data_IF_671185973421
#
_entry.id   IF_671185973421
#
_cell.length_a   1.000
_cell.length_b   1.000
_cell.length_c   1.000
_cell.angle_alpha   90.00
_cell.angle_beta   90.00
_cell.angle_gamma   90.00
#
_symmetry.space_group_name_H-M   'P 1'
#
loop_
_entity.id
_entity.type
_entity.pdbx_description
1 polymer ?
2 non-polymer ?
3 water ?
#
# COMPACT_ATOMS: atom_id res chain seq x y z
N UNK A 3 -18.71 -32.57 19.61
CA UNK A 3 -19.76 -31.78 18.91
C UNK A 3 -19.10 -30.55 18.30
N UNK A 4 -18.15 -30.02 19.07
CA UNK A 4 -17.38 -28.88 18.58
C UNK A 4 -16.39 -29.26 17.50
N UNK A 5 -15.83 -30.47 17.59
CA UNK A 5 -14.89 -30.96 16.60
C UNK A 5 -15.52 -31.03 15.21
N UNK A 6 -16.76 -31.53 15.17
CA UNK A 6 -17.52 -31.62 13.93
C UNK A 6 -17.85 -30.25 13.36
N UNK A 7 -18.25 -29.32 14.23
CA UNK A 7 -18.48 -27.95 13.83
C UNK A 7 -17.21 -27.32 13.24
N UNK A 8 -16.10 -27.52 13.93
CA UNK A 8 -14.83 -26.94 13.46
C UNK A 8 -14.40 -27.49 12.10
N UNK A 9 -14.53 -28.80 11.93
CA UNK A 9 -14.10 -29.43 10.67
C UNK A 9 -14.96 -28.97 9.49
N UNK A 10 -16.23 -28.70 9.76
CA UNK A 10 -17.16 -28.27 8.74
C UNK A 10 -17.05 -26.78 8.45
N UNK A 11 -16.52 -26.02 9.42
CA UNK A 11 -16.51 -24.57 9.30
C UNK A 11 -15.33 -24.07 8.49
N UNK A 12 -14.24 -24.80 8.41
CA UNK A 12 -13.00 -24.33 7.83
C UNK A 12 -12.81 -24.56 6.35
N UNK A 13 -11.96 -23.77 5.70
CA UNK A 13 -11.71 -23.88 4.25
C UNK A 13 -10.59 -24.90 4.10
N UNK A 14 -10.25 -25.28 2.87
CA UNK A 14 -9.23 -26.30 2.71
C UNK A 14 -7.97 -25.87 1.97
N UNK A 15 -7.98 -24.98 1.00
CA UNK A 15 -6.75 -24.64 0.29
C UNK A 15 -6.20 -23.27 0.69
N UNK A 16 -5.12 -22.87 0.04
CA UNK A 16 -4.44 -21.62 0.29
C UNK A 16 -5.24 -20.40 -0.11
N UNK A 17 -5.21 -19.36 0.74
CA UNK A 17 -5.86 -18.10 0.40
C UNK A 17 -5.31 -17.60 -0.93
N UNK A 18 -6.25 -17.24 -1.82
CA UNK A 18 -5.85 -16.81 -3.18
C UNK A 18 -6.40 -15.45 -3.53
N UNK A 19 -5.60 -14.66 -4.23
CA UNK A 19 -6.04 -13.38 -4.77
C UNK A 19 -6.80 -13.69 -6.08
N UNK A 20 -8.07 -13.29 -6.12
CA UNK A 20 -8.96 -13.56 -7.23
C UNK A 20 -9.31 -12.34 -8.08
N UNK A 21 -8.98 -11.15 -7.61
CA UNK A 21 -9.29 -9.94 -8.37
C UNK A 21 -8.57 -8.75 -7.77
N UNK A 22 -8.09 -7.84 -8.60
CA UNK A 22 -7.43 -6.64 -8.08
C UNK A 22 -7.97 -5.45 -8.87
N UNK A 23 -8.31 -4.39 -8.19
CA UNK A 23 -8.80 -3.18 -8.86
C UNK A 23 -8.17 -1.97 -8.18
N UNK A 24 -7.84 -0.90 -8.94
CA UNK A 24 -7.23 0.26 -8.31
C UNK A 24 -7.98 1.54 -8.72
N UNK A 25 -7.71 2.61 -7.99
CA UNK A 25 -8.26 3.92 -8.29
C UNK A 25 -7.41 4.99 -7.65
N UNK A 26 -7.46 6.18 -8.23
CA UNK A 26 -6.74 7.34 -7.78
C UNK A 26 -7.60 8.60 -7.99
N UNK A 27 -7.33 9.62 -7.21
CA UNK A 27 -8.00 10.91 -7.37
C UNK A 27 -7.71 11.41 -8.80
N UNK A 28 -8.64 12.15 -9.39
CA UNK A 28 -8.41 12.54 -10.81
C UNK A 28 -7.30 13.54 -11.00
N UNK A 29 -6.90 14.29 -10.00
CA UNK A 29 -5.91 15.35 -10.16
C UNK A 29 -4.49 14.82 -10.27
N UNK A 30 -3.89 14.91 -11.48
CA UNK A 30 -2.54 14.40 -11.73
C UNK A 30 -1.51 15.48 -11.52
N UNK A 31 -0.55 15.32 -10.61
CA UNK A 31 0.43 16.29 -10.26
C UNK A 31 1.81 15.88 -10.81
N UNK A 32 2.31 16.61 -11.81
CA UNK A 32 3.61 16.29 -12.37
C UNK A 32 4.70 16.54 -11.34
N UNK A 33 5.71 15.71 -11.25
CA UNK A 33 6.77 15.88 -10.28
C UNK A 33 7.77 16.90 -10.76
N UNK A 34 8.00 17.00 -12.07
CA UNK A 34 9.04 17.89 -12.58
C UNK A 34 8.82 19.31 -12.15
N UNK A 35 7.60 19.80 -12.11
CA UNK A 35 7.31 21.17 -11.71
C UNK A 35 6.74 21.30 -10.30
N UNK A 36 6.80 20.19 -9.56
CA UNK A 36 6.17 20.20 -8.22
C UNK A 36 6.85 21.14 -7.27
N UNK A 37 8.17 21.21 -7.23
CA UNK A 37 8.87 22.10 -6.33
C UNK A 37 8.38 23.54 -6.45
N UNK A 38 8.24 24.04 -7.67
CA UNK A 38 7.77 25.37 -7.97
C UNK A 38 6.33 25.57 -7.52
N UNK A 39 5.46 24.60 -7.79
CA UNK A 39 4.08 24.64 -7.36
C UNK A 39 4.00 24.62 -5.82
N UNK A 40 4.71 23.70 -5.20
CA UNK A 40 4.58 23.50 -3.74
C UNK A 40 5.07 24.69 -2.96
N UNK A 41 6.22 25.25 -3.38
CA UNK A 41 6.76 26.41 -2.69
C UNK A 41 5.90 27.65 -2.89
N UNK A 42 5.18 27.78 -4.00
CA UNK A 42 4.29 28.90 -4.22
C UNK A 42 3.03 28.76 -3.37
N UNK A 43 2.37 27.61 -3.48
CA UNK A 43 1.14 27.35 -2.77
C UNK A 43 1.32 27.37 -1.24
N UNK A 44 2.52 27.12 -0.74
CA UNK A 44 2.75 27.18 0.71
C UNK A 44 3.36 28.51 1.10
N UNK A 45 3.39 29.51 0.21
CA UNK A 45 4.00 30.80 0.52
C UNK A 45 5.42 30.65 1.04
N UNK A 46 6.25 29.88 0.38
CA UNK A 46 7.60 29.64 0.79
C UNK A 46 8.64 29.99 -0.27
N UNK A 47 8.30 30.80 -1.25
CA UNK A 47 9.23 31.20 -2.31
C UNK A 47 10.49 31.86 -1.77
N UNK A 48 10.46 32.53 -0.63
CA UNK A 48 11.65 33.12 -0.05
C UNK A 48 12.59 32.10 0.57
N UNK A 49 12.18 30.86 0.83
CA UNK A 49 13.09 29.88 1.41
C UNK A 49 13.87 29.22 0.27
N UNK A 50 14.83 29.96 -0.29
CA UNK A 50 15.52 29.59 -1.53
C UNK A 50 16.41 28.38 -1.35
N UNK A 51 17.18 28.31 -0.27
CA UNK A 51 18.04 27.14 -0.05
C UNK A 51 17.20 25.90 0.15
N UNK A 52 16.11 26.04 0.91
CA UNK A 52 15.20 24.89 1.13
C UNK A 52 14.55 24.42 -0.17
N UNK A 53 14.13 25.38 -0.99
CA UNK A 53 13.52 25.07 -2.28
C UNK A 53 14.47 24.31 -3.20
N UNK A 54 15.75 24.68 -3.21
CA UNK A 54 16.74 23.94 -3.99
C UNK A 54 16.84 22.50 -3.46
N UNK A 55 16.89 22.33 -2.13
CA UNK A 55 16.89 21.02 -1.51
C UNK A 55 15.67 20.21 -1.93
N UNK A 56 14.49 20.83 -1.94
CA UNK A 56 13.30 20.10 -2.35
C UNK A 56 13.41 19.66 -3.81
N UNK A 57 13.91 20.56 -4.68
CA UNK A 57 14.03 20.24 -6.11
C UNK A 57 14.90 19.00 -6.28
N UNK A 58 16.00 18.88 -5.55
CA UNK A 58 16.86 17.72 -5.64
C UNK A 58 16.15 16.47 -5.12
N UNK A 59 15.39 16.64 -4.02
CA UNK A 59 14.56 15.55 -3.50
C UNK A 59 13.58 15.06 -4.55
N UNK A 60 12.86 15.99 -5.18
CA UNK A 60 11.94 15.58 -6.24
C UNK A 60 12.72 14.99 -7.43
N UNK A 61 13.85 15.60 -7.82
CA UNK A 61 14.53 15.06 -9.02
C UNK A 61 15.05 13.66 -8.78
N UNK A 62 15.44 13.33 -7.56
CA UNK A 62 15.93 12.02 -7.21
C UNK A 62 14.88 11.01 -6.73
N UNK A 63 13.63 11.44 -6.63
CA UNK A 63 12.58 10.59 -6.10
C UNK A 63 12.25 9.44 -7.01
N UNK A 64 12.57 9.57 -8.31
CA UNK A 64 12.19 8.58 -9.32
C UNK A 64 10.67 8.50 -9.44
N UNK A 65 9.93 9.55 -9.13
CA UNK A 65 8.50 9.66 -9.24
C UNK A 65 8.25 10.63 -10.42
N UNK A 66 7.53 10.25 -11.44
CA UNK A 66 7.18 11.19 -12.51
C UNK A 66 5.88 11.93 -12.18
N UNK A 67 4.94 11.27 -11.50
CA UNK A 67 3.68 11.91 -11.18
C UNK A 67 2.98 11.23 -10.00
N UNK A 68 2.09 12.00 -9.36
CA UNK A 68 1.26 11.47 -8.28
C UNK A 68 -0.14 12.01 -8.49
N UNK A 69 -1.11 11.30 -7.93
CA UNK A 69 -2.49 11.69 -7.96
C UNK A 69 -2.85 12.21 -6.56
N UNK A 70 -3.45 13.41 -6.51
CA UNK A 70 -3.77 14.01 -5.24
C UNK A 70 -5.22 14.53 -5.21
N UNK A 71 -5.91 14.18 -4.11
CA UNK A 71 -7.23 14.74 -3.87
C UNK A 71 -7.09 16.25 -3.72
N UNK A 72 -6.06 16.66 -2.98
CA UNK A 72 -5.81 18.08 -2.75
C UNK A 72 -5.50 18.82 -4.06
N UNK A 73 -6.06 19.98 -4.24
CA UNK A 73 -5.87 20.82 -5.42
C UNK A 73 -5.42 22.20 -5.00
N UNK A 74 -5.08 23.02 -6.00
CA UNK A 74 -4.73 24.40 -5.68
C UNK A 74 -5.91 25.09 -5.01
N UNK A 75 -7.10 24.93 -5.53
CA UNK A 75 -8.28 25.56 -4.94
C UNK A 75 -8.47 25.14 -3.48
N UNK A 76 -8.45 23.83 -3.24
CA UNK A 76 -8.62 23.31 -1.86
C UNK A 76 -7.56 23.91 -0.96
N UNK A 77 -6.30 23.92 -1.37
CA UNK A 77 -5.22 24.45 -0.56
C UNK A 77 -5.40 25.95 -0.33
N UNK A 78 -5.87 26.69 -1.33
CA UNK A 78 -6.20 28.10 -1.15
C UNK A 78 -7.31 28.35 -0.16
N UNK A 79 -8.26 27.45 -0.01
CA UNK A 79 -9.29 27.59 1.05
C UNK A 79 -8.87 27.06 2.40
N UNK A 80 -7.68 26.49 2.52
CA UNK A 80 -7.19 25.94 3.78
C UNK A 80 -5.76 26.30 4.01
N UNK A 81 -5.45 27.55 4.35
CA UNK A 81 -4.11 28.01 4.61
C UNK A 81 -3.47 27.33 5.80
N UNK A 82 -4.27 26.88 6.76
CA UNK A 82 -3.73 26.17 7.94
C UNK A 82 -3.04 24.90 7.49
N UNK A 83 -3.61 24.23 6.50
CA UNK A 83 -3.00 23.04 5.91
C UNK A 83 -1.72 23.32 5.15
N UNK A 84 -1.56 24.51 4.55
CA UNK A 84 -0.37 24.90 3.83
C UNK A 84 0.78 25.34 4.70
N UNK A 85 0.52 25.58 6.00
CA UNK A 85 1.54 25.94 6.95
C UNK A 85 2.28 24.67 7.35
N UNK A 86 3.47 24.80 7.92
CA UNK A 86 4.16 23.60 8.38
C UNK A 86 3.42 23.04 9.60
N UNK A 87 2.92 23.93 10.48
CA UNK A 87 2.36 23.44 11.74
C UNK A 87 1.24 24.34 12.23
N UNK A 88 0.04 24.08 11.73
CA UNK A 88 -1.08 24.88 12.24
C UNK A 88 -2.26 23.94 12.49
N UNK A 89 -3.14 24.31 13.42
CA UNK A 89 -4.31 23.55 13.75
C UNK A 89 -5.14 23.37 12.51
N UNK A 90 -5.31 22.07 12.16
CA UNK A 90 -5.87 21.79 10.83
C UNK A 90 -6.45 20.40 10.77
N UNK A 91 -6.39 19.65 11.88
CA UNK A 91 -6.95 18.29 11.82
C UNK A 91 -8.42 18.22 11.48
N UNK A 92 -9.26 19.15 11.97
CA UNK A 92 -10.69 19.03 11.73
C UNK A 92 -10.98 19.17 10.22
N UNK A 93 -10.31 20.14 9.56
CA UNK A 93 -10.40 20.31 8.11
C UNK A 93 -9.95 19.05 7.38
N UNK A 94 -8.76 18.55 7.74
CA UNK A 94 -8.21 17.34 7.10
C UNK A 94 -9.10 16.13 7.28
N UNK A 95 -9.58 15.87 8.51
CA UNK A 95 -10.52 14.82 8.82
C UNK A 95 -11.77 14.92 7.95
N UNK A 96 -12.31 16.10 7.74
CA UNK A 96 -13.51 16.28 6.95
C UNK A 96 -13.25 15.83 5.50
N UNK A 97 -12.05 16.10 5.01
CA UNK A 97 -11.68 15.64 3.66
C UNK A 97 -11.57 14.13 3.60
N UNK A 98 -10.75 13.52 4.46
CA UNK A 98 -10.37 12.13 4.32
C UNK A 98 -11.42 11.20 4.90
N UNK A 99 -12.35 11.63 5.76
CA UNK A 99 -13.37 10.67 6.22
C UNK A 99 -14.30 10.34 5.04
N UNK A 100 -14.46 11.28 4.11
CA UNK A 100 -15.26 11.07 2.90
C UNK A 100 -14.44 10.52 1.74
N UNK A 101 -13.23 11.03 1.54
CA UNK A 101 -12.42 10.62 0.37
C UNK A 101 -11.85 9.22 0.49
N UNK A 102 -11.56 8.77 1.71
CA UNK A 102 -11.02 7.42 1.84
C UNK A 102 -12.01 6.39 1.35
N UNK A 103 -13.19 6.32 1.90
CA UNK A 103 -14.19 5.39 1.45
C UNK A 103 -14.66 5.71 0.03
N UNK A 104 -14.67 6.95 -0.46
CA UNK A 104 -15.07 7.19 -1.87
C UNK A 104 -14.10 6.54 -2.85
N UNK A 105 -12.82 6.76 -2.61
CA UNK A 105 -11.79 6.18 -3.51
C UNK A 105 -11.69 4.69 -3.39
N UNK A 106 -11.87 4.19 -2.15
CA UNK A 106 -11.90 2.77 -1.86
C UNK A 106 -13.02 2.10 -2.65
N UNK A 107 -14.17 2.74 -2.65
CA UNK A 107 -15.33 2.25 -3.39
C UNK A 107 -14.98 2.10 -4.87
N UNK A 108 -14.36 3.12 -5.44
CA UNK A 108 -14.00 3.06 -6.87
C UNK A 108 -13.13 1.84 -7.13
N UNK A 109 -12.04 1.68 -6.36
CA UNK A 109 -11.21 0.49 -6.54
C UNK A 109 -12.00 -0.79 -6.32
N UNK A 110 -12.84 -0.83 -5.26
CA UNK A 110 -13.54 -2.06 -4.92
C UNK A 110 -14.51 -2.49 -6.02
N UNK A 111 -15.24 -1.55 -6.58
CA UNK A 111 -16.18 -1.85 -7.67
C UNK A 111 -15.46 -2.50 -8.85
N UNK A 112 -14.26 -2.02 -9.13
CA UNK A 112 -13.45 -2.59 -10.20
C UNK A 112 -13.06 -4.01 -9.89
N UNK A 113 -12.58 -4.27 -8.65
CA UNK A 113 -12.22 -5.65 -8.29
C UNK A 113 -13.43 -6.56 -8.34
N UNK A 114 -14.56 -6.12 -7.80
CA UNK A 114 -15.78 -6.92 -7.75
C UNK A 114 -16.23 -7.23 -9.19
N UNK A 115 -16.09 -6.31 -10.13
CA UNK A 115 -16.48 -6.54 -11.55
C UNK A 115 -15.58 -7.61 -12.14
N UNK A 116 -14.28 -7.46 -11.91
CA UNK A 116 -13.33 -8.45 -12.36
C UNK A 116 -13.69 -9.82 -11.77
N UNK A 117 -13.88 -9.90 -10.44
CA UNK A 117 -14.21 -11.20 -9.84
C UNK A 117 -15.45 -11.81 -10.48
N UNK A 118 -16.47 -11.00 -10.70
CA UNK A 118 -17.65 -11.38 -11.45
C UNK A 118 -18.75 -12.01 -10.65
N UNK A 119 -18.55 -12.20 -9.33
CA UNK A 119 -19.55 -12.86 -8.50
C UNK A 119 -20.37 -11.85 -7.72
N UNK A 120 -21.53 -12.26 -7.24
CA UNK A 120 -22.44 -11.39 -6.52
C UNK A 120 -21.72 -10.80 -5.31
N UNK A 121 -21.97 -9.51 -5.09
CA UNK A 121 -21.34 -8.83 -3.94
C UNK A 121 -21.87 -9.39 -2.64
N UNK A 122 -23.07 -10.01 -2.64
CA UNK A 122 -23.61 -10.64 -1.46
C UNK A 122 -22.82 -11.87 -1.02
N UNK A 123 -21.90 -12.38 -1.82
CA UNK A 123 -21.02 -13.45 -1.41
C UNK A 123 -19.77 -12.92 -0.68
N UNK A 124 -19.66 -11.61 -0.55
CA UNK A 124 -18.54 -11.06 0.21
C UNK A 124 -18.83 -11.27 1.70
N UNK A 125 -18.02 -12.11 2.35
CA UNK A 125 -18.31 -12.38 3.78
C UNK A 125 -17.53 -11.55 4.80
N UNK A 126 -16.37 -11.07 4.42
CA UNK A 126 -15.44 -10.33 5.23
C UNK A 126 -14.97 -9.08 4.47
N UNK A 127 -14.70 -8.03 5.23
CA UNK A 127 -14.20 -6.80 4.66
C UNK A 127 -13.09 -6.24 5.55
N UNK A 128 -11.94 -6.06 4.95
CA UNK A 128 -10.80 -5.44 5.61
C UNK A 128 -10.66 -4.09 4.93
N UNK A 129 -10.61 -3.05 5.77
CA UNK A 129 -10.33 -1.72 5.19
C UNK A 129 -9.09 -1.21 5.93
N UNK A 130 -8.19 -0.62 5.16
CA UNK A 130 -6.93 -0.15 5.71
C UNK A 130 -6.62 1.24 5.20
N UNK A 131 -6.24 2.09 6.17
CA UNK A 131 -5.81 3.43 5.80
C UNK A 131 -4.85 3.96 6.85
N UNK A 132 -4.08 4.92 6.44
CA UNK A 132 -3.25 5.72 7.35
C UNK A 132 -3.78 7.15 7.41
N UNK A 133 -4.88 7.43 6.78
CA UNK A 133 -5.42 8.76 6.51
C UNK A 133 -6.75 8.99 7.22
N UNK A 134 -6.69 9.57 8.44
CA UNK A 134 -7.89 9.86 9.20
C UNK A 134 -8.54 8.65 9.89
N UNK A 135 -9.35 8.96 10.91
CA UNK A 135 -10.10 7.96 11.67
C UNK A 135 -11.52 8.48 11.90
N UNK A 136 -12.46 7.59 12.19
CA UNK A 136 -13.81 8.00 12.51
C UNK A 136 -14.58 6.80 13.09
N UNK A 137 -15.70 7.08 13.74
CA UNK A 137 -16.56 6.02 14.24
C UNK A 137 -18.01 6.33 13.90
N UNK A 138 -18.72 5.44 13.29
CA UNK A 138 -18.33 4.23 12.63
C UNK A 138 -17.22 4.56 11.61
N UNK A 139 -16.37 3.58 11.34
CA UNK A 139 -15.21 3.76 10.47
C UNK A 139 -15.48 3.66 8.98
N UNK A 140 -14.40 3.71 8.17
CA UNK A 140 -14.45 3.63 6.72
C UNK A 140 -14.97 2.27 6.28
N UNK A 141 -14.89 1.24 7.14
CA UNK A 141 -15.42 -0.08 6.85
C UNK A 141 -16.95 -0.05 6.81
N UNK A 142 -17.52 0.65 7.77
CA UNK A 142 -18.98 0.83 7.78
C UNK A 142 -19.38 1.63 6.53
N UNK A 143 -18.68 2.73 6.27
CA UNK A 143 -18.98 3.57 5.12
C UNK A 143 -18.92 2.78 3.81
N UNK A 144 -17.88 1.97 3.60
CA UNK A 144 -17.74 1.18 2.40
C UNK A 144 -18.82 0.10 2.34
N UNK A 145 -19.23 -0.43 3.49
CA UNK A 145 -20.34 -1.41 3.46
C UNK A 145 -21.58 -0.75 2.88
N UNK A 146 -21.86 0.45 3.37
CA UNK A 146 -23.01 1.21 2.91
C UNK A 146 -22.87 1.59 1.42
N UNK A 147 -21.75 2.21 1.07
CA UNK A 147 -21.51 2.65 -0.31
C UNK A 147 -21.61 1.52 -1.35
N UNK A 148 -21.07 0.36 -1.02
CA UNK A 148 -21.06 -0.77 -1.96
C UNK A 148 -22.33 -1.57 -1.90
N UNK A 149 -23.16 -1.42 -0.88
CA UNK A 149 -24.30 -2.30 -0.70
C UNK A 149 -23.86 -3.69 -0.32
N UNK A 150 -22.81 -3.85 0.50
CA UNK A 150 -22.48 -5.18 1.00
C UNK A 150 -23.56 -5.65 1.96
N UNK A 151 -23.71 -6.93 2.26
CA UNK A 151 -24.65 -7.35 3.30
C UNK A 151 -24.28 -6.75 4.64
N UNK A 152 -25.26 -6.41 5.47
CA UNK A 152 -25.01 -5.84 6.79
C UNK A 152 -24.21 -6.75 7.71
N UNK A 153 -24.25 -8.05 7.49
CA UNK A 153 -23.55 -9.02 8.32
C UNK A 153 -22.17 -9.33 7.76
N UNK A 154 -21.64 -8.49 6.86
CA UNK A 154 -20.25 -8.71 6.46
C UNK A 154 -19.39 -8.56 7.71
N UNK A 155 -18.37 -9.37 7.91
CA UNK A 155 -17.50 -9.26 9.09
C UNK A 155 -16.36 -8.29 8.80
N UNK A 156 -16.33 -7.19 9.54
CA UNK A 156 -15.43 -6.09 9.28
C UNK A 156 -14.20 -6.03 10.18
N UNK A 157 -13.10 -5.56 9.60
CA UNK A 157 -11.78 -5.43 10.24
C UNK A 157 -11.27 -4.04 9.89
N UNK A 158 -11.44 -3.05 10.75
CA UNK A 158 -11.08 -1.69 10.40
C UNK A 158 -9.65 -1.45 10.86
N UNK A 159 -8.73 -1.32 9.92
CA UNK A 159 -7.32 -1.13 10.23
C UNK A 159 -6.96 0.34 10.04
N UNK A 160 -6.91 1.07 11.14
CA UNK A 160 -6.63 2.51 11.09
C UNK A 160 -5.22 2.85 11.52
N UNK A 161 -4.70 3.98 11.04
CA UNK A 161 -3.42 4.52 11.45
C UNK A 161 -2.30 3.51 11.37
N UNK A 162 -2.26 2.72 10.32
CA UNK A 162 -1.41 1.59 10.14
C UNK A 162 -0.01 1.92 9.66
N UNK A 163 0.09 2.72 8.59
CA UNK A 163 1.41 3.05 8.05
C UNK A 163 1.79 2.17 6.87
N UNK A 164 2.97 2.37 6.29
CA UNK A 164 3.32 1.86 4.99
C UNK A 164 3.49 0.36 4.84
N UNK A 165 3.66 -0.35 5.96
CA UNK A 165 3.82 -1.78 5.85
C UNK A 165 2.47 -2.45 5.73
N UNK A 166 1.35 -1.79 5.91
CA UNK A 166 0.08 -2.50 6.00
C UNK A 166 -0.49 -3.02 4.71
N UNK A 167 0.09 -2.82 3.52
CA UNK A 167 -0.37 -3.62 2.37
C UNK A 167 -0.02 -5.09 2.70
N UNK A 168 1.11 -5.32 3.35
CA UNK A 168 1.48 -6.65 3.84
C UNK A 168 0.54 -7.14 4.96
N UNK A 169 0.19 -6.30 5.90
CA UNK A 169 -0.67 -6.64 7.06
C UNK A 169 -2.04 -7.07 6.57
N UNK A 170 -2.62 -6.34 5.59
CA UNK A 170 -3.95 -6.79 5.15
C UNK A 170 -3.90 -8.12 4.43
N UNK A 171 -2.84 -8.45 3.73
CA UNK A 171 -2.72 -9.78 3.11
C UNK A 171 -2.58 -10.85 4.19
N UNK A 172 -1.74 -10.59 5.21
CA UNK A 172 -1.51 -11.52 6.33
C UNK A 172 -2.85 -11.81 7.01
N UNK A 173 -3.64 -10.75 7.20
CA UNK A 173 -4.93 -10.89 7.87
C UNK A 173 -5.90 -11.63 6.96
N UNK A 174 -6.06 -11.19 5.71
CA UNK A 174 -6.98 -11.89 4.79
C UNK A 174 -6.69 -13.37 4.62
N UNK A 175 -5.41 -13.76 4.66
CA UNK A 175 -5.04 -15.15 4.56
C UNK A 175 -5.71 -15.99 5.66
N UNK A 176 -5.66 -15.59 6.94
CA UNK A 176 -6.29 -16.35 7.99
C UNK A 176 -7.80 -16.34 7.87
N UNK A 177 -8.41 -15.18 7.56
CA UNK A 177 -9.84 -15.15 7.40
C UNK A 177 -10.26 -16.15 6.33
N UNK A 178 -9.69 -16.06 5.12
CA UNK A 178 -10.11 -16.91 4.02
C UNK A 178 -9.91 -18.40 4.29
N UNK A 179 -8.75 -18.73 4.84
CA UNK A 179 -8.36 -20.10 5.08
C UNK A 179 -9.08 -20.78 6.23
N UNK A 180 -9.52 -20.04 7.25
CA UNK A 180 -10.18 -20.69 8.38
C UNK A 180 -11.69 -20.75 8.22
N UNK A 181 -12.25 -20.20 7.13
CA UNK A 181 -13.69 -20.14 7.00
C UNK A 181 -14.11 -20.57 5.59
N UNK A 182 -14.75 -21.71 5.53
CA UNK A 182 -15.24 -22.27 4.28
C UNK A 182 -16.20 -21.31 3.60
N UNK A 183 -15.97 -21.02 2.32
CA UNK A 183 -16.85 -20.13 1.55
C UNK A 183 -16.48 -18.66 1.70
N UNK A 184 -15.60 -18.32 2.66
CA UNK A 184 -15.35 -16.90 2.92
C UNK A 184 -14.68 -16.24 1.72
N UNK A 185 -15.15 -15.05 1.40
CA UNK A 185 -14.62 -14.20 0.34
C UNK A 185 -14.38 -12.82 0.97
N UNK A 186 -13.13 -12.42 0.98
CA UNK A 186 -12.73 -11.21 1.69
C UNK A 186 -12.46 -10.06 0.73
N UNK A 187 -13.19 -8.97 0.89
CA UNK A 187 -12.89 -7.78 0.11
C UNK A 187 -11.84 -7.03 0.93
N UNK A 188 -10.71 -6.74 0.30
CA UNK A 188 -9.61 -6.07 0.96
C UNK A 188 -9.40 -4.70 0.32
N UNK A 189 -9.51 -3.62 1.10
CA UNK A 189 -9.39 -2.29 0.52
C UNK A 189 -8.36 -1.46 1.29
N UNK A 190 -7.31 -1.05 0.60
CA UNK A 190 -6.37 -0.10 1.18
C UNK A 190 -6.64 1.23 0.46
N UNK A 191 -6.81 2.31 1.18
CA UNK A 191 -7.15 3.60 0.53
C UNK A 191 -6.45 4.69 1.30
N UNK A 192 -5.60 5.47 0.64
CA UNK A 192 -4.72 6.38 1.33
C UNK A 192 -4.85 7.76 0.68
N UNK A 193 -5.00 8.80 1.50
CA UNK A 193 -5.20 10.15 0.90
C UNK A 193 -4.32 11.12 1.64
N UNK A 194 -3.37 11.80 1.02
CA UNK A 194 -2.39 12.60 1.69
C UNK A 194 -2.85 13.93 2.24
N UNK A 195 -4.15 14.21 2.17
CA UNK A 195 -4.71 15.43 2.74
C UNK A 195 -4.43 15.51 4.24
N UNK A 196 -4.25 14.37 4.93
CA UNK A 196 -3.96 14.42 6.37
C UNK A 196 -2.54 14.77 6.68
N UNK A 197 -1.62 14.57 5.72
CA UNK A 197 -0.21 14.77 5.88
C UNK A 197 0.43 15.93 5.15
N UNK A 198 -0.17 16.46 4.11
CA UNK A 198 0.38 17.61 3.38
C UNK A 198 0.63 18.76 4.36
N UNK A 199 1.74 19.43 4.27
CA UNK A 199 2.02 20.60 5.09
C UNK A 199 3.18 21.38 4.45
N UNK A 200 3.29 22.65 4.83
CA UNK A 200 4.36 23.49 4.35
C UNK A 200 5.75 23.04 4.79
N UNK A 201 6.76 23.65 4.15
CA UNK A 201 8.14 23.32 4.37
C UNK A 201 8.78 24.02 5.54
N UNK A 202 9.71 23.34 6.21
CA UNK A 202 10.45 24.02 7.27
C UNK A 202 11.89 23.55 7.20
N UNK A 203 12.84 24.48 7.23
CA UNK A 203 14.23 24.08 7.01
C UNK A 203 14.87 23.32 8.16
N UNK A 204 14.26 23.15 9.32
CA UNK A 204 14.78 22.36 10.42
C UNK A 204 14.03 21.05 10.52
N UNK A 205 13.19 20.76 9.51
CA UNK A 205 12.40 19.56 9.42
C UNK A 205 12.43 18.96 8.01
N UNK A 206 13.64 18.62 7.55
CA UNK A 206 13.86 18.03 6.24
C UNK A 206 13.24 16.66 6.07
N UNK A 207 13.24 15.86 7.14
CA UNK A 207 12.52 14.56 7.12
C UNK A 207 11.09 14.75 6.73
N UNK A 208 10.40 15.72 7.37
CA UNK A 208 9.04 16.05 6.99
C UNK A 208 8.95 16.37 5.51
N UNK A 209 9.87 17.20 5.01
CA UNK A 209 9.94 17.58 3.59
C UNK A 209 10.06 16.40 2.65
N UNK A 210 10.83 15.39 2.99
CA UNK A 210 10.90 14.16 2.18
C UNK A 210 9.53 13.56 1.94
N UNK A 211 8.69 13.56 3.00
CA UNK A 211 7.31 13.07 2.83
C UNK A 211 6.59 13.84 1.76
N UNK A 212 6.83 15.15 1.65
CA UNK A 212 6.13 15.98 0.66
C UNK A 212 6.57 15.67 -0.78
N UNK A 213 7.78 15.14 -0.93
CA UNK A 213 8.21 14.73 -2.30
C UNK A 213 7.68 13.36 -2.65
N UNK A 214 7.44 12.47 -1.64
CA UNK A 214 7.14 11.09 -2.00
C UNK A 214 5.70 10.61 -1.90
N UNK A 215 4.89 11.08 -0.96
CA UNK A 215 3.58 10.50 -0.73
C UNK A 215 2.54 10.96 -1.74
N UNK A 216 1.75 9.98 -2.19
CA UNK A 216 0.71 10.21 -3.20
C UNK A 216 -0.55 9.45 -2.86
N UNK A 217 -1.65 9.72 -3.55
CA UNK A 217 -2.90 9.06 -3.20
C UNK A 217 -3.32 7.88 -4.07
N UNK A 218 -4.09 6.97 -3.45
CA UNK A 218 -4.64 5.90 -4.30
C UNK A 218 -5.31 4.85 -3.41
N UNK A 219 -6.09 3.99 -4.01
CA UNK A 219 -6.72 2.87 -3.36
C UNK A 219 -6.58 1.63 -4.25
N UNK A 220 -6.49 0.51 -3.58
CA UNK A 220 -6.46 -0.78 -4.27
C UNK A 220 -7.33 -1.73 -3.50
N UNK A 221 -8.04 -2.55 -4.27
CA UNK A 221 -8.94 -3.53 -3.67
C UNK A 221 -8.68 -4.92 -4.19
N UNK A 222 -8.83 -5.93 -3.35
CA UNK A 222 -8.60 -7.30 -3.72
C UNK A 222 -9.87 -8.09 -3.35
N UNK A 223 -9.99 -9.23 -3.98
CA UNK A 223 -10.94 -10.24 -3.48
C UNK A 223 -10.04 -11.42 -3.11
N UNK A 224 -10.15 -11.93 -1.88
CA UNK A 224 -9.28 -13.02 -1.45
C UNK A 224 -10.18 -14.14 -0.98
N UNK A 225 -9.87 -15.37 -1.37
CA UNK A 225 -10.59 -16.50 -0.83
C UNK A 225 -9.84 -17.81 -1.04
N UNK A 226 -10.17 -18.82 -0.24
CA UNK A 226 -9.67 -20.17 -0.49
C UNK A 226 -10.65 -20.95 -1.37
N UNK A 227 -10.20 -22.07 -1.93
CA UNK A 227 -11.04 -22.98 -2.71
C UNK A 227 -11.83 -22.28 -3.80
N UNK A 228 -11.12 -21.67 -4.75
CA UNK A 228 -11.75 -20.95 -5.85
C UNK A 228 -12.60 -21.89 -6.69
N UNK A 229 -13.73 -21.47 -7.20
CA UNK A 229 -14.57 -22.33 -8.03
C UNK A 229 -14.03 -22.39 -9.46
N UNK A 230 -13.52 -23.56 -9.84
CA UNK A 230 -12.81 -23.77 -11.09
C UNK A 230 -13.57 -23.15 -12.25
N UNK A 231 -12.86 -22.37 -13.05
CA UNK A 231 -13.43 -21.68 -14.20
C UNK A 231 -14.62 -20.77 -13.98
N UNK A 232 -14.94 -20.36 -12.77
CA UNK A 232 -15.93 -19.35 -12.47
C UNK A 232 -15.05 -18.22 -11.88
N UNK A 233 -14.20 -18.59 -10.94
CA UNK A 233 -13.24 -17.66 -10.32
C UNK A 233 -11.87 -17.87 -10.93
N UNK A 234 -11.03 -16.84 -10.91
CA UNK A 234 -9.73 -16.96 -11.57
C UNK A 234 -8.58 -16.53 -10.66
N UNK A 235 -7.93 -17.47 -10.03
CA UNK A 235 -6.74 -17.22 -9.23
C UNK A 235 -5.72 -16.36 -9.95
N UNK A 236 -5.08 -15.46 -9.24
CA UNK A 236 -4.03 -14.61 -9.78
C UNK A 236 -2.73 -14.89 -9.04
N UNK A 237 -2.79 -14.96 -7.70
CA UNK A 237 -1.63 -15.26 -6.86
C UNK A 237 -2.18 -16.05 -5.65
N UNK A 238 -1.35 -16.90 -5.06
CA UNK A 238 -1.76 -17.66 -3.89
C UNK A 238 -0.86 -17.20 -2.72
N UNK A 239 -1.39 -17.13 -1.51
CA UNK A 239 -0.53 -16.76 -0.38
C UNK A 239 -0.09 -18.06 0.27
N UNK A 240 1.14 -18.17 0.74
CA UNK A 240 1.58 -19.43 1.31
C UNK A 240 2.00 -19.30 2.77
N UNK A 241 2.66 -18.18 3.11
CA UNK A 241 3.29 -18.01 4.42
C UNK A 241 3.53 -16.53 4.67
N UNK A 242 3.39 -16.06 5.91
CA UNK A 242 3.56 -14.64 6.21
C UNK A 242 4.39 -14.48 7.49
N UNK A 243 4.97 -13.30 7.64
CA UNK A 243 5.68 -12.95 8.85
C UNK A 243 5.64 -11.44 9.01
N UNK A 244 5.84 -11.02 10.26
CA UNK A 244 5.99 -9.61 10.56
C UNK A 244 7.13 -9.52 11.60
N UNK A 245 8.03 -8.57 11.40
CA UNK A 245 9.07 -8.40 12.42
C UNK A 245 9.47 -6.95 12.59
N UNK A 246 10.18 -6.69 13.70
CA UNK A 246 10.68 -5.36 14.03
C UNK A 246 12.20 -5.42 13.90
N UNK A 247 12.77 -4.57 13.05
CA UNK A 247 14.23 -4.63 12.89
C UNK A 247 14.94 -4.16 14.15
N UNK A 248 16.07 -4.80 14.48
CA UNK A 248 16.84 -4.38 15.62
C UNK A 248 17.41 -3.00 15.34
N UNK A 249 17.72 -2.25 16.38
CA UNK A 249 18.39 -0.96 16.24
C UNK A 249 17.62 -0.01 15.35
N UNK A 250 16.29 -0.04 15.37
CA UNK A 250 15.54 0.86 14.48
C UNK A 250 14.53 1.68 15.26
N UNK A 251 14.68 1.74 16.58
CA UNK A 251 13.69 2.44 17.38
C UNK A 251 13.60 3.90 17.00
N UNK A 252 12.37 4.30 16.69
CA UNK A 252 12.12 5.66 16.24
C UNK A 252 12.52 5.91 14.80
N UNK A 253 12.82 4.92 13.98
CA UNK A 253 13.20 5.19 12.59
C UNK A 253 12.16 5.95 11.79
N UNK A 254 10.88 5.61 11.89
CA UNK A 254 9.78 6.22 11.16
C UNK A 254 8.59 6.39 12.11
N UNK A 255 8.19 7.61 12.41
CA UNK A 255 7.13 7.89 13.39
C UNK A 255 6.12 8.89 12.80
N UNK A 256 4.85 8.67 13.07
CA UNK A 256 3.82 9.58 12.51
C UNK A 256 2.85 9.82 13.68
N UNK A 257 2.60 11.06 14.02
CA UNK A 257 1.72 11.35 15.15
C UNK A 257 0.48 12.07 14.63
N UNK A 258 -0.70 11.68 15.12
CA UNK A 258 -1.90 12.38 14.67
C UNK A 258 -2.21 13.45 15.70
N UNK A 259 -1.98 14.70 15.30
CA UNK A 259 -2.09 15.83 16.20
C UNK A 259 -3.15 16.81 15.71
N UNK A 260 -3.23 17.95 16.42
CA UNK A 260 -4.15 19.02 16.03
C UNK A 260 -3.74 19.63 14.70
N UNK A 261 -2.47 19.51 14.33
CA UNK A 261 -1.92 20.00 13.06
C UNK A 261 -1.94 18.89 11.97
N UNK A 262 -2.67 17.81 12.20
CA UNK A 262 -2.72 16.72 11.22
C UNK A 262 -1.67 15.66 11.51
N UNK A 263 -1.41 14.81 10.51
CA UNK A 263 -0.47 13.70 10.72
C UNK A 263 0.92 14.19 10.36
N UNK A 264 1.83 14.11 11.31
CA UNK A 264 3.19 14.58 11.03
C UNK A 264 4.02 13.34 10.67
N UNK A 265 5.08 13.54 9.91
CA UNK A 265 5.94 12.45 9.47
C UNK A 265 7.35 12.74 9.91
N UNK A 266 8.03 11.79 10.56
CA UNK A 266 9.41 11.95 10.98
C UNK A 266 10.23 10.70 10.60
N UNK A 267 11.47 10.96 10.27
CA UNK A 267 12.47 9.97 9.92
C UNK A 267 13.71 10.24 10.76
N UNK A 268 14.01 9.39 11.72
CA UNK A 268 15.14 9.63 12.62
C UNK A 268 16.29 8.67 12.36
N UNK A 269 16.15 7.73 11.44
CA UNK A 269 17.21 6.77 11.22
C UNK A 269 17.27 6.48 9.71
N UNK A 270 18.37 5.83 9.31
CA UNK A 270 18.57 5.50 7.89
C UNK A 270 17.68 4.30 7.52
N UNK A 271 16.50 4.57 6.97
CA UNK A 271 15.57 3.50 6.61
C UNK A 271 16.09 2.58 5.51
N UNK A 272 16.62 3.08 4.40
CA UNK A 272 17.23 2.22 3.38
C UNK A 272 18.25 1.26 3.92
N UNK A 273 19.10 1.70 4.85
CA UNK A 273 20.17 0.95 5.47
C UNK A 273 19.64 -0.07 6.47
N UNK A 274 18.63 0.30 7.26
CA UNK A 274 18.01 -0.70 8.17
C UNK A 274 17.30 -1.75 7.32
N UNK A 275 16.56 -1.32 6.27
CA UNK A 275 15.89 -2.34 5.47
C UNK A 275 16.86 -3.30 4.80
N UNK A 276 17.92 -2.75 4.21
CA UNK A 276 18.90 -3.56 3.51
C UNK A 276 19.67 -4.51 4.41
N UNK A 277 20.01 -4.10 5.64
CA UNK A 277 20.71 -4.96 6.57
C UNK A 277 19.83 -6.09 7.11
N UNK A 278 18.51 -5.92 7.10
CA UNK A 278 17.60 -6.90 7.64
C UNK A 278 16.79 -7.67 6.63
N UNK A 279 16.77 -7.28 5.37
CA UNK A 279 16.02 -8.01 4.34
C UNK A 279 16.48 -9.43 4.17
N UNK A 280 17.79 -9.72 4.26
CA UNK A 280 18.26 -11.07 4.04
C UNK A 280 17.69 -12.07 5.04
N UNK A 281 17.72 -11.65 6.32
CA UNK A 281 17.15 -12.52 7.36
C UNK A 281 15.68 -12.79 7.11
N UNK A 282 14.89 -11.81 6.68
CA UNK A 282 13.49 -12.02 6.36
C UNK A 282 13.34 -13.03 5.21
N UNK A 283 14.20 -12.89 4.19
CA UNK A 283 14.19 -13.83 3.07
C UNK A 283 14.54 -15.24 3.46
N UNK A 284 15.56 -15.42 4.33
CA UNK A 284 15.90 -16.80 4.70
C UNK A 284 14.84 -17.44 5.57
N UNK A 285 14.20 -16.69 6.47
CA UNK A 285 13.09 -17.23 7.24
C UNK A 285 11.99 -17.68 6.28
N UNK A 286 11.71 -16.89 5.25
CA UNK A 286 10.63 -17.25 4.35
C UNK A 286 10.98 -18.37 3.36
N UNK A 287 12.15 -18.31 2.75
CA UNK A 287 12.51 -19.17 1.65
C UNK A 287 13.44 -20.32 1.92
N UNK A 288 14.14 -20.30 3.07
CA UNK A 288 14.99 -21.47 3.37
C UNK A 288 14.21 -22.75 3.54
N UNK A 289 13.03 -22.73 4.17
CA UNK A 289 12.19 -23.91 4.28
C UNK A 289 11.62 -24.36 2.96
N UNK A 290 11.68 -23.54 1.90
CA UNK A 290 11.25 -23.96 0.57
C UNK A 290 12.42 -24.41 -0.27
N UNK A 291 13.60 -24.41 0.33
CA UNK A 291 14.81 -24.80 -0.38
C UNK A 291 15.23 -23.74 -1.39
N UNK A 292 14.76 -22.49 -1.24
CA UNK A 292 15.21 -21.52 -2.23
C UNK A 292 16.15 -20.48 -1.62
N UNK A 293 17.27 -20.21 -2.30
CA UNK A 293 18.26 -19.25 -1.88
C UNK A 293 18.63 -18.25 -2.99
N UNK A 294 18.25 -18.49 -4.23
CA UNK A 294 18.53 -17.57 -5.34
C UNK A 294 17.42 -16.55 -5.43
N UNK A 295 17.69 -15.34 -4.97
CA UNK A 295 16.64 -14.33 -4.88
C UNK A 295 16.35 -13.65 -6.21
N UNK A 296 17.03 -14.04 -7.30
CA UNK A 296 16.66 -13.60 -8.64
C UNK A 296 15.70 -14.59 -9.28
N UNK A 297 15.52 -15.74 -8.64
CA UNK A 297 14.68 -16.79 -9.16
C UNK A 297 13.23 -16.67 -8.72
N UNK A 298 12.90 -15.71 -7.88
CA UNK A 298 11.56 -15.43 -7.42
C UNK A 298 11.07 -14.07 -7.91
N UNK A 299 9.75 -13.86 -7.99
CA UNK A 299 9.32 -12.51 -8.45
C UNK A 299 9.18 -11.58 -7.25
N UNK A 300 9.34 -10.28 -7.45
CA UNK A 300 9.47 -9.35 -6.35
C UNK A 300 8.41 -8.27 -6.33
N UNK A 301 7.94 -7.95 -5.11
CA UNK A 301 7.08 -6.81 -4.89
C UNK A 301 7.61 -6.10 -3.62
N UNK A 302 8.07 -4.87 -3.70
CA UNK A 302 8.61 -4.26 -2.47
C UNK A 302 8.02 -2.89 -2.25
N UNK A 303 7.60 -2.60 -1.03
CA UNK A 303 7.00 -1.28 -0.82
C UNK A 303 8.08 -0.25 -1.18
N UNK A 304 7.83 0.57 -2.18
CA UNK A 304 8.77 1.60 -2.60
C UNK A 304 8.68 2.83 -1.72
N UNK A 305 9.09 2.71 -0.45
CA UNK A 305 9.04 3.80 0.52
C UNK A 305 9.75 5.05 -0.01
N UNK A 306 10.91 4.84 -0.63
CA UNK A 306 11.57 5.85 -1.49
C UNK A 306 12.47 5.02 -2.43
N UNK A 307 13.07 5.63 -3.44
CA UNK A 307 13.97 4.93 -4.34
C UNK A 307 15.19 4.34 -3.67
N UNK A 308 15.72 4.96 -2.61
CA UNK A 308 16.94 4.49 -1.97
C UNK A 308 16.72 3.15 -1.30
N UNK A 309 15.52 2.87 -0.77
CA UNK A 309 15.27 1.54 -0.23
C UNK A 309 15.44 0.48 -1.31
N UNK A 310 14.82 0.75 -2.48
CA UNK A 310 14.92 -0.19 -3.60
C UNK A 310 16.34 -0.37 -4.08
N UNK A 311 17.05 0.74 -4.28
CA UNK A 311 18.43 0.65 -4.77
C UNK A 311 19.32 -0.11 -3.80
N UNK A 312 19.18 0.18 -2.48
CA UNK A 312 20.06 -0.48 -1.52
C UNK A 312 19.68 -1.94 -1.35
N UNK A 313 18.38 -2.26 -1.50
CA UNK A 313 18.03 -3.68 -1.39
C UNK A 313 18.65 -4.43 -2.57
N UNK A 314 18.48 -3.85 -3.76
CA UNK A 314 18.98 -4.42 -5.02
C UNK A 314 20.50 -4.60 -4.93
N UNK A 315 21.19 -3.61 -4.43
CA UNK A 315 22.64 -3.70 -4.23
C UNK A 315 23.05 -4.75 -3.21
N UNK A 316 22.36 -4.81 -2.08
CA UNK A 316 22.67 -5.77 -1.02
C UNK A 316 22.59 -7.20 -1.51
N UNK A 317 21.51 -7.51 -2.24
CA UNK A 317 21.28 -8.88 -2.63
C UNK A 317 21.85 -9.26 -3.99
N UNK A 318 22.33 -8.30 -4.78
CA UNK A 318 22.68 -8.45 -6.16
C UNK A 318 21.47 -8.91 -6.98
N UNK A 319 20.38 -8.16 -6.78
CA UNK A 319 19.21 -8.47 -7.64
C UNK A 319 19.52 -7.96 -9.05
N UNK A 320 19.03 -8.65 -10.11
CA UNK A 320 19.15 -8.00 -11.42
C UNK A 320 18.28 -6.77 -11.40
N UNK A 321 18.62 -5.74 -12.17
CA UNK A 321 17.90 -4.49 -12.16
C UNK A 321 16.44 -4.68 -12.53
N UNK A 322 16.16 -5.70 -13.36
CA UNK A 322 14.80 -5.98 -13.79
C UNK A 322 13.92 -6.50 -12.65
N UNK A 323 14.46 -7.10 -11.59
CA UNK A 323 13.59 -7.61 -10.52
C UNK A 323 12.63 -6.53 -9.98
N UNK A 324 13.13 -5.33 -9.78
CA UNK A 324 12.32 -4.24 -9.26
C UNK A 324 11.57 -3.46 -10.32
N UNK A 325 11.45 -3.88 -11.59
CA UNK A 325 10.72 -3.12 -12.60
C UNK A 325 9.26 -2.84 -12.26
N UNK A 326 8.46 -3.81 -11.90
CA UNK A 326 7.04 -3.52 -11.57
C UNK A 326 6.93 -2.57 -10.39
N UNK A 327 7.80 -2.72 -9.39
CA UNK A 327 7.84 -1.85 -8.21
C UNK A 327 8.15 -0.41 -8.59
N UNK A 328 9.22 -0.25 -9.40
CA UNK A 328 9.66 1.07 -9.83
C UNK A 328 8.69 1.74 -10.78
N UNK A 329 8.02 0.94 -11.61
CA UNK A 329 7.00 1.49 -12.50
C UNK A 329 5.83 2.05 -11.69
N UNK A 330 5.39 1.39 -10.61
CA UNK A 330 4.39 1.96 -9.71
C UNK A 330 4.91 3.20 -8.98
N UNK A 331 6.15 3.21 -8.52
CA UNK A 331 6.69 4.39 -7.84
C UNK A 331 6.70 5.57 -8.81
N UNK A 332 7.04 5.31 -10.08
CA UNK A 332 7.15 6.31 -11.13
C UNK A 332 5.83 6.98 -11.48
N UNK A 333 4.79 6.17 -11.58
CA UNK A 333 3.48 6.58 -12.00
C UNK A 333 2.52 7.00 -10.88
N UNK A 334 2.83 6.70 -9.62
CA UNK A 334 1.95 7.01 -8.52
C UNK A 334 2.66 7.49 -7.25
N UNK A 335 3.95 7.32 -7.10
CA UNK A 335 4.62 7.72 -5.87
C UNK A 335 4.30 6.72 -4.74
N UNK A 336 4.60 7.13 -3.50
CA UNK A 336 4.43 6.24 -2.35
C UNK A 336 3.01 6.43 -1.79
N UNK A 337 2.17 5.48 -2.08
CA UNK A 337 0.77 5.49 -1.61
C UNK A 337 0.55 4.66 -0.35
N UNK A 338 1.58 4.66 0.50
CA UNK A 338 1.54 3.96 1.80
C UNK A 338 0.99 2.56 1.60
N UNK A 339 0.04 2.11 2.40
CA UNK A 339 -0.37 0.71 2.35
C UNK A 339 -0.83 0.21 0.99
N UNK A 340 -1.37 1.06 0.09
CA UNK A 340 -1.90 0.56 -1.17
C UNK A 340 -0.82 0.15 -2.17
N UNK A 341 0.36 0.71 -2.07
CA UNK A 341 1.38 0.56 -3.09
C UNK A 341 1.69 -0.85 -3.57
N UNK A 342 1.88 -1.71 -2.57
CA UNK A 342 2.23 -3.13 -2.91
C UNK A 342 1.08 -3.74 -3.69
N UNK A 343 -0.16 -3.40 -3.41
CA UNK A 343 -1.29 -3.95 -4.13
C UNK A 343 -1.31 -3.43 -5.57
N UNK A 344 -1.00 -2.17 -5.84
CA UNK A 344 -0.82 -1.67 -7.21
C UNK A 344 0.29 -2.43 -7.93
N UNK A 345 1.32 -2.78 -7.19
CA UNK A 345 2.46 -3.49 -7.83
C UNK A 345 2.07 -4.90 -8.22
N UNK A 346 1.28 -5.58 -7.38
CA UNK A 346 0.77 -6.89 -7.78
C UNK A 346 -0.05 -6.74 -9.07
N UNK A 347 -0.89 -5.68 -9.09
CA UNK A 347 -1.75 -5.52 -10.26
C UNK A 347 -0.86 -5.35 -11.52
N UNK A 348 0.12 -4.46 -11.45
CA UNK A 348 1.00 -4.13 -12.56
C UNK A 348 1.75 -5.37 -13.05
N UNK A 349 2.32 -6.11 -12.10
CA UNK A 349 2.99 -7.33 -12.45
C UNK A 349 2.08 -8.34 -13.14
N UNK A 350 0.89 -8.62 -12.63
CA UNK A 350 0.11 -9.67 -13.27
C UNK A 350 -0.38 -9.17 -14.66
N UNK A 351 -0.69 -7.88 -14.76
CA UNK A 351 -1.12 -7.33 -16.07
C UNK A 351 -0.03 -7.35 -17.14
N UNK A 352 1.20 -7.01 -16.78
CA UNK A 352 2.34 -7.03 -17.69
C UNK A 352 2.74 -8.43 -18.12
N UNK A 353 2.68 -9.37 -17.16
CA UNK A 353 2.95 -10.77 -17.43
C UNK A 353 1.93 -11.36 -18.37
N UNK A 354 0.66 -11.02 -18.18
CA UNK A 354 -0.42 -11.49 -19.03
C UNK A 354 -0.37 -10.81 -20.40
N UNK A 355 -0.11 -9.51 -20.38
CA UNK A 355 0.02 -8.73 -21.62
C UNK A 355 1.14 -9.26 -22.51
N UNK A 356 2.31 -9.50 -21.96
CA UNK A 356 3.48 -9.97 -22.64
C UNK A 356 3.56 -11.47 -22.90
N UNK A 357 2.51 -12.23 -22.69
CA UNK A 357 2.51 -13.64 -23.01
C UNK A 357 3.44 -14.46 -22.14
N UNK A 358 3.62 -14.11 -20.85
CA UNK A 358 4.52 -14.93 -20.01
C UNK A 358 3.81 -16.16 -19.50
N UNK A 359 4.54 -17.10 -18.93
CA UNK A 359 3.88 -18.33 -18.49
C UNK A 359 3.13 -18.19 -17.17
N UNK A 360 3.47 -17.22 -16.33
CA UNK A 360 2.82 -17.13 -15.01
C UNK A 360 2.49 -15.65 -14.78
N UNK A 361 1.66 -15.39 -13.81
CA UNK A 361 1.35 -14.02 -13.39
C UNK A 361 2.49 -13.39 -12.62
N UNK A 362 3.46 -14.16 -12.17
CA UNK A 362 4.63 -13.67 -11.43
C UNK A 362 5.85 -13.60 -12.36
N UNK A 363 5.66 -12.90 -13.49
CA UNK A 363 6.75 -12.70 -14.45
C UNK A 363 7.28 -14.00 -15.04
N UNK A 364 6.49 -15.05 -15.11
CA UNK A 364 6.96 -16.33 -15.64
C UNK A 364 7.64 -17.20 -14.60
N UNK A 365 7.74 -16.75 -13.35
CA UNK A 365 8.41 -17.46 -12.27
C UNK A 365 7.35 -18.03 -11.34
N UNK A 366 7.70 -19.07 -10.58
CA UNK A 366 6.73 -19.68 -9.70
C UNK A 366 6.50 -19.01 -8.32
N UNK A 367 7.55 -18.76 -7.58
CA UNK A 367 7.53 -18.21 -6.25
C UNK A 367 7.90 -16.75 -6.18
N UNK A 368 7.29 -16.05 -5.19
CA UNK A 368 7.59 -14.62 -5.16
C UNK A 368 7.46 -14.15 -3.70
N UNK A 369 7.93 -12.92 -3.54
CA UNK A 369 7.89 -12.35 -2.19
C UNK A 369 7.29 -10.95 -2.26
N UNK A 370 6.48 -10.61 -1.28
CA UNK A 370 5.99 -9.23 -1.17
C UNK A 370 6.43 -8.68 0.19
N UNK A 371 7.01 -7.49 0.19
CA UNK A 371 7.45 -6.89 1.43
C UNK A 371 6.72 -5.58 1.68
N UNK A 372 6.39 -5.33 2.94
CA UNK A 372 5.91 -3.96 3.26
C UNK A 372 6.87 -3.46 4.35
N UNK A 373 7.20 -2.18 4.28
CA UNK A 373 8.14 -1.59 5.26
C UNK A 373 7.49 -0.37 5.88
N UNK A 374 7.69 -0.11 7.18
CA UNK A 374 7.06 1.08 7.77
C UNK A 374 7.44 1.22 9.23
N UNK A 375 6.67 2.00 9.99
CA UNK A 375 6.99 2.31 11.37
C UNK A 375 7.24 1.09 12.22
N UNK A 376 8.25 1.17 13.09
CA UNK A 376 8.52 0.05 14.04
C UNK A 376 10.04 0.10 14.13
N UNK A 377 11.07 -0.06 13.31
CA UNK A 377 10.86 -0.27 11.89
C UNK A 377 10.25 -1.67 11.70
N UNK A 378 9.12 -1.80 11.02
CA UNK A 378 8.46 -3.04 10.73
C UNK A 378 8.72 -3.51 9.31
N UNK A 379 8.94 -4.81 9.14
CA UNK A 379 8.99 -5.52 7.89
C UNK A 379 7.90 -6.61 7.89
N UNK A 380 7.00 -6.49 6.91
CA UNK A 380 5.99 -7.53 6.68
C UNK A 380 6.46 -8.36 5.46
N UNK A 381 6.40 -9.67 5.58
CA UNK A 381 6.78 -10.57 4.51
C UNK A 381 5.56 -11.42 4.13
N UNK A 382 5.30 -11.53 2.81
CA UNK A 382 4.22 -12.40 2.34
C UNK A 382 4.80 -13.29 1.21
N UNK A 383 4.78 -14.59 1.36
CA UNK A 383 5.31 -15.47 0.32
C UNK A 383 4.15 -15.83 -0.63
N UNK A 384 4.43 -15.60 -1.91
CA UNK A 384 3.38 -15.86 -2.91
C UNK A 384 3.79 -16.94 -3.89
N UNK A 385 2.73 -17.57 -4.44
CA UNK A 385 3.00 -18.46 -5.58
C UNK A 385 2.21 -17.85 -6.74
N UNK A 386 2.77 -17.79 -7.96
CA UNK A 386 1.99 -17.23 -9.06
C UNK A 386 1.02 -18.26 -9.62
N UNK A 387 0.28 -17.93 -10.67
CA UNK A 387 -0.68 -18.82 -11.28
C UNK A 387 -0.34 -18.94 -12.78
N UNK A 388 -0.45 -20.16 -13.30
CA UNK A 388 -0.17 -20.35 -14.74
C UNK A 388 -1.09 -19.50 -15.60
N UNK A 389 -0.49 -18.79 -16.52
CA UNK A 389 -1.03 -17.91 -17.54
C UNK A 389 -1.26 -16.49 -17.13
#
# INVERSE_FOLDING_TARGET
MVSVSEIRKAQRAEGPATILAIGTANPANCVEQSTYPDFYFKITNSEHKTELKEKFQRMCDKSMIKRRYMYLTEEILKENPNVCEYMAPSLDARQDMVVVEVPRLGKEAAVKAIKEWGQPKSKITHLIVCTTSGVDMPGADYQLTKLLGLRPYVKRYMMYQQGCFAGGTVLRLAKDLAENNKGARVLVVCSEVTAVTFRGPSDTHLDSLVGQALFGDGAAALIVGSDPVPEIEKPIFEMVWTAQTIAPDSEGAIDGHLREAGLTFHLLKDVPGIVSKNITKALVEAFEPLGISDYNSIFWIAHPGGPAILDQVEQKLALKPEKMNATREVLSEYGNMSSACVLFILDEMRKKSTQNGLKTTGEGLEWGVLFGFGPGLTIETVVLRSVAI
#
